data_IF_437038654322
#
_entry.id   IF_437038654322
#
_cell.length_a   1.000
_cell.length_b   1.000
_cell.length_c   1.000
_cell.angle_alpha   90.00
_cell.angle_beta   90.00
_cell.angle_gamma   90.00
#
_symmetry.space_group_name_H-M   'P 1'
#
loop_
_entity.id
_entity.type
_entity.pdbx_description
1 polymer ?
#
# COMPACT_ATOMS: atom_id res chain seq x y z
N UNK A 1 -20.43 -14.81 19.81
CA UNK A 1 -19.90 -13.21 20.88
C UNK A 1 -18.67 -12.62 20.11
N UNK A 2 -19.31 -11.50 19.50
CA UNK A 2 -18.49 -10.84 18.57
C UNK A 2 -17.74 -10.11 19.78
N UNK A 3 -16.31 -10.85 19.77
CA UNK A 3 -15.35 -9.40 20.86
C UNK A 3 -15.57 -8.04 20.02
N UNK A 4 -15.43 -7.15 21.52
CA UNK A 4 -15.22 -6.26 21.49
C UNK A 4 -14.02 -5.73 20.43
N UNK A 5 -14.38 -5.22 18.84
CA UNK A 5 -13.36 -4.82 17.87
C UNK A 5 -13.14 -3.58 19.15
N UNK A 6 -11.41 -3.72 19.09
CA UNK A 6 -11.49 -1.79 19.64
C UNK A 6 -11.60 -1.10 18.06
N UNK A 7 -12.64 0.44 18.22
CA UNK A 7 -13.21 1.29 17.45
C UNK A 7 -11.72 2.25 17.55
N UNK A 8 -11.24 2.68 16.44
CA UNK A 8 -10.30 3.25 16.24
C UNK A 8 -10.89 4.63 16.49
N UNK A 9 -9.80 5.34 16.60
CA UNK A 9 -10.19 7.22 16.53
C UNK A 9 -10.87 7.59 15.47
N UNK A 10 -11.37 8.46 15.21
CA UNK A 10 -12.00 9.22 14.06
C UNK A 10 -11.09 9.96 13.58
N UNK A 11 -11.23 9.24 12.28
CA UNK A 11 -10.30 10.10 10.82
C UNK A 11 -10.69 11.23 10.11
N UNK A 12 -9.64 12.44 10.01
CA UNK A 12 -10.17 13.14 9.54
C UNK A 12 -9.51 13.41 7.81
N UNK A 13 -10.08 13.11 7.14
CA UNK A 13 -9.60 12.68 5.61
C UNK A 13 -9.83 13.97 4.68
N UNK A 14 -9.18 14.31 3.60
CA UNK A 14 -9.60 15.13 2.51
C UNK A 14 -10.86 15.00 1.58
N UNK A 15 -11.25 15.89 0.81
CA UNK A 15 -12.34 15.55 0.04
C UNK A 15 -11.86 14.64 -0.53
N UNK A 16 -12.86 13.76 -1.20
CA UNK A 16 -12.63 12.58 -2.59
C UNK A 16 -12.20 13.28 -3.60
N UNK A 17 -12.59 14.37 -3.93
CA UNK A 17 -12.10 14.60 -5.27
C UNK A 17 -10.54 15.37 -5.38
N UNK A 18 -10.23 15.83 -3.72
CA UNK A 18 -8.45 15.85 -3.36
C UNK A 18 -8.18 14.55 -3.55
N UNK A 19 -8.29 13.53 -3.31
CA UNK A 19 -7.77 12.14 -2.63
C UNK A 19 -7.87 11.14 -4.15
N UNK A 20 -9.00 11.60 -4.71
CA UNK A 20 -8.48 11.46 -6.16
C UNK A 20 -8.08 11.93 -7.39
N UNK A 21 -7.27 12.92 -6.96
CA UNK A 21 -6.26 14.19 -7.58
C UNK A 21 -5.23 13.56 -7.23
N UNK A 22 -4.99 12.95 -5.91
CA UNK A 22 -3.61 12.46 -5.38
C UNK A 22 -3.45 11.57 -5.94
N UNK A 23 -4.46 10.38 -6.05
CA UNK A 23 -4.43 9.06 -6.67
C UNK A 23 -3.63 9.36 -8.33
N UNK A 24 -4.32 9.80 -8.78
CA UNK A 24 -4.28 10.48 -10.33
C UNK A 24 -2.71 10.63 -10.38
N UNK A 25 -2.32 11.54 -9.62
CA UNK A 25 -1.06 12.26 -9.25
C UNK A 25 0.23 11.26 -9.59
N UNK A 26 0.03 10.32 -8.40
CA UNK A 26 0.38 8.85 -8.01
C UNK A 26 1.55 8.81 -9.09
N UNK A 27 2.82 8.78 -9.12
CA UNK A 27 3.59 8.23 -9.96
C UNK A 27 3.65 6.92 -10.82
N UNK A 28 3.48 5.83 -9.84
CA UNK A 28 3.07 4.82 -10.34
C UNK A 28 1.62 4.22 -11.23
N UNK A 29 0.57 4.79 -10.90
CA UNK A 29 -0.46 4.82 -11.35
C UNK A 29 -0.41 5.74 -12.39
N UNK A 30 0.34 7.01 -12.29
CA UNK A 30 0.36 7.63 -13.56
C UNK A 30 0.71 6.88 -14.81
N UNK A 31 2.06 6.08 -14.55
CA UNK A 31 2.80 5.01 -15.86
C UNK A 31 2.07 4.61 -16.33
N UNK A 32 0.90 3.63 -15.46
CA UNK A 32 0.07 2.28 -15.76
C UNK A 32 -0.67 3.16 -16.83
N UNK A 33 -1.62 4.16 -16.62
CA UNK A 33 -2.47 5.18 -17.44
C UNK A 33 -1.20 5.53 -18.76
N UNK A 34 -0.80 5.95 -18.42
CA UNK A 34 -0.40 6.39 -19.69
C UNK A 34 0.57 4.72 -20.62
N UNK A 35 1.06 3.82 -20.31
CA UNK A 35 1.04 2.14 -20.66
C UNK A 35 0.06 1.62 -21.30
N UNK A 36 -1.43 2.07 -20.57
CA UNK A 36 -2.47 1.48 -20.93
C UNK A 36 -3.18 2.25 -22.02
N UNK A 37 -2.55 3.76 -22.54
CA UNK A 37 -2.76 4.70 -23.74
C UNK A 37 -2.14 4.05 -24.68
N UNK A 38 -1.00 3.54 -24.61
CA UNK A 38 0.49 3.09 -25.29
C UNK A 38 0.17 1.66 -25.71
N UNK A 39 -0.61 0.68 -25.03
CA UNK A 39 -0.80 -0.39 -25.94
C UNK A 39 -1.99 -0.12 -27.03
N UNK A 40 -1.89 -1.38 -27.44
CA UNK A 40 -2.59 -1.50 -29.14
C UNK A 40 -2.18 -2.91 -29.61
N UNK A 41 -3.07 -3.22 -30.48
CA UNK A 41 -3.57 -4.77 -31.10
C UNK A 41 -2.33 -5.13 -31.47
N UNK A 42 -1.17 -4.10 -31.55
CA UNK A 42 0.14 -5.30 -31.54
C UNK A 42 1.00 -5.51 -30.66
N UNK A 43 0.48 -5.22 -29.15
CA UNK A 43 1.07 -5.17 -28.01
C UNK A 43 0.95 -6.85 -27.44
N UNK A 44 2.20 -7.57 -27.64
CA UNK A 44 2.49 -8.56 -27.09
C UNK A 44 2.76 -8.93 -25.26
N UNK A 45 1.92 -9.90 -25.06
CA UNK A 45 2.41 -10.31 -23.64
C UNK A 45 2.08 -11.78 -23.70
N UNK A 46 3.45 -12.17 -22.29
CA UNK A 46 3.65 -13.48 -22.31
C UNK A 46 2.74 -14.27 -21.38
N UNK A 47 2.27 -15.70 -21.08
CA UNK A 47 0.85 -16.31 -20.45
C UNK A 47 0.06 -16.04 -19.18
N UNK A 48 1.54 -14.96 -18.11
CA UNK A 48 0.44 -14.42 -17.66
C UNK A 48 0.30 -13.08 -17.27
N UNK A 49 0.16 -12.34 -19.12
CA UNK A 49 -0.07 -11.01 -18.99
C UNK A 49 0.76 -9.75 -19.08
N UNK A 50 1.98 -10.49 -18.80
CA UNK A 50 3.51 -9.40 -18.61
C UNK A 50 3.74 -8.98 -19.95
N UNK A 51 4.19 -7.73 -20.06
CA UNK A 51 4.66 -7.46 -21.28
C UNK A 51 6.29 -8.07 -21.87
N UNK A 52 6.12 -8.10 -23.02
CA UNK A 52 7.33 -8.85 -23.62
C UNK A 52 8.35 -8.31 -23.10
N UNK A 53 9.32 -9.43 -22.98
CA UNK A 53 10.76 -8.48 -22.68
C UNK A 53 11.39 -7.51 -24.14
N UNK A 54 10.84 -7.70 -25.36
CA UNK A 54 11.68 -7.36 -26.15
C UNK A 54 10.67 -5.70 -26.37
N UNK A 55 9.81 -5.77 -25.43
CA UNK A 55 8.50 -4.63 -25.81
C UNK A 55 9.15 -3.52 -24.29
N UNK A 56 10.02 -4.02 -23.36
CA UNK A 56 9.93 -3.15 -22.37
C UNK A 56 10.49 -2.08 -22.32
N UNK A 57 11.94 -2.14 -23.04
CA UNK A 57 12.85 -0.66 -23.75
C UNK A 57 12.00 0.01 -24.41
N UNK A 58 10.31 -0.26 -25.04
CA UNK A 58 10.24 0.76 -25.72
C UNK A 58 9.05 1.32 -24.87
N UNK A 59 8.47 0.35 -23.33
CA UNK A 59 7.36 0.88 -23.18
C UNK A 59 8.36 1.77 -21.61
N UNK A 60 9.39 1.62 -21.74
CA UNK A 60 10.29 2.29 -20.70
C UNK A 60 10.23 3.81 -21.77
N UNK A 61 10.90 3.76 -23.11
CA UNK A 61 10.95 5.07 -23.53
C UNK A 61 9.83 5.73 -23.31
N UNK A 62 8.86 4.79 -24.27
CA UNK A 62 7.28 5.97 -23.62
C UNK A 62 6.90 6.75 -22.10
N UNK A 63 7.38 5.74 -21.57
CA UNK A 63 7.35 6.58 -19.57
C UNK A 63 8.38 7.81 -19.78
N UNK A 64 8.95 7.66 -20.84
CA UNK A 64 10.40 8.84 -20.66
C UNK A 64 11.69 8.28 -19.14
N UNK A 65 11.64 6.98 -19.51
CA UNK A 65 12.89 6.30 -18.80
C UNK A 65 13.75 5.16 -19.80
N UNK A 66 13.79 5.88 -21.05
CA UNK A 66 14.68 4.99 -21.59
C UNK A 66 16.36 5.10 -21.26
N UNK A 67 16.37 6.30 -20.67
CA UNK A 67 18.22 6.71 -20.41
C UNK A 67 18.27 5.85 -18.78
N UNK A 68 17.08 5.31 -18.02
CA UNK A 68 17.19 4.73 -16.74
C UNK A 68 17.15 3.37 -16.82
N UNK A 69 18.17 3.06 -15.84
CA UNK A 69 19.04 1.69 -15.60
C UNK A 69 17.89 0.62 -15.46
N UNK A 70 17.22 1.41 -14.45
CA UNK A 70 15.57 0.25 -13.87
C UNK A 70 14.51 0.59 -14.57
N UNK A 71 14.50 1.75 -16.03
CA UNK A 71 13.13 1.82 -16.51
C UNK A 71 12.52 0.83 -17.10
N UNK A 72 13.41 -0.01 -17.55
CA UNK A 72 12.80 -1.57 -18.33
C UNK A 72 11.83 -1.96 -17.07
N UNK A 73 12.22 -2.51 -15.51
CA UNK A 73 11.38 -3.02 -14.66
C UNK A 73 10.23 -1.67 -14.00
N UNK A 74 10.83 -0.47 -13.51
CA UNK A 74 9.75 0.08 -13.68
C UNK A 74 8.29 0.07 -14.42
N UNK A 75 8.60 0.04 -16.22
CA UNK A 75 7.99 -0.20 -16.98
C UNK A 75 7.09 -1.47 -16.68
N UNK A 76 7.81 -2.80 -16.47
CA UNK A 76 7.33 -3.68 -16.52
C UNK A 76 5.84 -3.49 -14.80
N UNK A 77 6.70 -3.02 -13.89
CA UNK A 77 5.87 -2.98 -12.56
C UNK A 77 4.20 -2.32 -13.12
N UNK A 78 4.61 -0.82 -13.82
CA UNK A 78 3.61 -0.20 -14.41
C UNK A 78 2.84 -0.91 -15.06
N UNK A 79 3.48 -2.09 -15.64
CA UNK A 79 1.82 -2.41 -16.85
C UNK A 79 1.16 -3.63 -16.09
N UNK A 80 2.19 -4.28 -15.30
CA UNK A 80 1.15 -5.32 -13.81
C UNK A 80 0.04 -4.28 -13.61
N UNK A 81 0.45 -3.30 -13.09
CA UNK A 81 -0.90 -1.86 -11.94
C UNK A 81 -1.92 -2.07 -13.60
N UNK A 82 -1.33 -2.05 -14.46
CA UNK A 82 -2.34 -1.59 -15.77
C UNK A 82 -3.43 -2.85 -15.86
N UNK A 83 -2.76 -4.24 -15.70
CA UNK A 83 -3.65 -5.20 -15.97
C UNK A 83 -4.45 -5.41 -14.72
N UNK A 84 -3.46 -5.81 -13.56
CA UNK A 84 -4.65 -5.79 -12.48
C UNK A 84 -5.67 -4.95 -12.51
N UNK A 85 -5.95 -3.17 -12.94
CA UNK A 85 -7.03 -2.66 -12.43
C UNK A 85 -7.39 -2.08 -13.59
N UNK A 86 -7.35 -3.22 -14.78
CA UNK A 86 -8.33 -3.02 -15.98
C UNK A 86 -7.85 -2.29 -16.68
N UNK A 87 -6.70 -1.53 -16.82
CA UNK A 87 -6.51 -0.23 -17.62
C UNK A 87 -6.51 -0.71 -18.84
N UNK A 88 -5.72 -2.03 -18.73
CA UNK A 88 -5.34 -2.73 -19.92
C UNK A 88 -5.98 -4.19 -20.39
N UNK A 89 -6.38 -4.44 -21.00
CA UNK A 89 -7.45 -5.69 -21.31
C UNK A 89 -6.65 -7.01 -22.01
N UNK A 90 -6.36 -7.98 -21.25
CA UNK A 90 -5.54 -8.99 -22.39
C UNK A 90 -6.04 -9.99 -23.30
N UNK A 91 -6.21 -10.08 -24.50
CA UNK A 91 -6.96 -11.08 -25.36
C UNK A 91 -5.51 -12.32 -25.44
N UNK A 92 -6.20 -13.60 -24.76
CA UNK A 92 -5.20 -14.57 -25.13
C UNK A 92 -5.09 -15.39 -26.82
N UNK A 93 -4.28 -15.53 -27.19
CA UNK A 93 -4.00 -16.30 -28.76
C UNK A 93 -5.44 -16.71 -28.75
N UNK A 94 -6.10 -17.45 -29.82
CA UNK A 94 -6.52 -17.96 -30.55
C UNK A 94 -6.39 -19.54 -30.28
N UNK A 95 -6.09 -20.43 -29.29
CA UNK A 95 -5.56 -21.76 -29.28
C UNK A 95 -6.37 -22.55 -30.48
N UNK A 96 -6.74 -21.73 -31.42
CA UNK A 96 -7.91 -22.77 -32.50
C UNK A 96 -6.58 -23.13 -34.03
N UNK A 97 -5.29 -23.18 -33.32
CA UNK A 97 -4.18 -23.77 -34.36
C UNK A 97 -4.47 -24.99 -34.30
N UNK A 98 -4.99 -26.06 -33.77
CA UNK A 98 -5.17 -27.34 -33.75
C UNK A 98 -5.01 -27.67 -35.07
N UNK A 99 -3.95 -28.09 -35.73
CA UNK A 99 -3.58 -28.48 -37.15
C UNK A 99 -2.59 -27.76 -37.69
N UNK A 100 -1.24 -28.07 -36.68
CA UNK A 100 -0.07 -28.07 -37.41
C UNK A 100 0.64 -29.26 -36.69
N UNK A 101 0.33 -30.95 -36.97
CA UNK A 101 1.01 -31.98 -36.80
C UNK A 101 2.44 -32.10 -36.67
N UNK A 102 2.94 -32.54 -35.66
CA UNK A 102 4.17 -32.53 -35.14
C UNK A 102 5.32 -33.28 -35.93
N UNK A 103 6.42 -32.42 -35.99
CA UNK A 103 8.44 -33.00 -36.28
C UNK A 103 8.89 -31.96 -36.46
N UNK A 104 9.88 -31.28 -35.38
CA UNK A 104 10.68 -29.72 -35.48
C UNK A 104 11.21 -29.97 -34.71
N UNK A 105 12.17 -31.05 -34.96
CA UNK A 105 13.37 -30.82 -33.42
C UNK A 105 14.02 -29.29 -34.04
N UNK A 106 14.34 -28.74 -32.87
CA UNK A 106 14.82 -27.20 -33.25
C UNK A 106 14.99 -26.00 -32.19
N UNK A 107 15.87 -26.20 -30.79
CA UNK A 107 15.97 -25.29 -30.13
C UNK A 107 14.85 -24.38 -29.60
N UNK A 108 14.30 -24.42 -28.21
CA UNK A 108 13.34 -23.61 -27.52
C UNK A 108 14.19 -22.47 -27.12
N UNK A 109 14.62 -21.38 -27.91
CA UNK A 109 14.42 -20.09 -27.74
C UNK A 109 13.88 -19.06 -28.30
N UNK A 110 12.80 -18.81 -27.59
CA UNK A 110 11.72 -17.90 -28.02
C UNK A 110 10.70 -18.39 -27.65
N UNK A 111 10.43 -18.37 -26.36
CA UNK A 111 8.71 -17.64 -25.64
C UNK A 111 8.01 -17.09 -26.54
N UNK A 112 6.93 -17.66 -27.19
CA UNK A 112 5.93 -17.23 -28.14
C UNK A 112 4.76 -16.24 -27.58
N UNK A 113 4.73 -15.34 -27.67
CA UNK A 113 3.83 -14.32 -27.25
C UNK A 113 2.49 -15.36 -27.28
N UNK A 114 1.80 -15.66 -25.84
CA UNK A 114 0.56 -16.04 -25.41
C UNK A 114 -0.79 -15.42 -25.57
N UNK A 115 -0.32 -14.48 -25.74
CA UNK A 115 -1.88 -13.05 -26.09
C UNK A 115 -1.39 -11.42 -26.73
N UNK A 116 -2.06 -10.63 -27.05
CA UNK A 116 -2.37 -9.69 -27.18
C UNK A 116 -2.90 -8.53 -25.89
N UNK A 117 -2.19 -7.11 -25.90
CA UNK A 117 -3.17 -6.48 -24.97
C UNK A 117 -3.78 -5.46 -26.01
N UNK A 118 -4.65 -4.64 -25.36
CA UNK A 118 -5.67 -3.65 -25.49
C UNK A 118 -6.01 -2.94 -24.23
N UNK A 119 -5.76 -1.56 -24.75
CA UNK A 119 -6.62 -0.58 -23.66
C UNK A 119 -8.31 -1.25 -22.93
N UNK A 120 -7.67 -1.43 -21.87
CA UNK A 120 -9.38 -1.96 -21.19
C UNK A 120 -10.32 -0.55 -20.71
N UNK A 121 -11.81 -1.07 -20.18
CA UNK A 121 -12.53 -0.50 -20.28
C UNK A 121 -12.58 0.42 -18.99
N UNK A 122 -11.51 0.02 -18.22
CA UNK A 122 -11.53 1.38 -16.98
C UNK A 122 -10.48 2.44 -17.09
N UNK A 123 -9.57 2.26 -18.63
CA UNK A 123 -9.05 3.59 -18.73
C UNK A 123 -10.58 4.55 -19.74
N UNK A 124 -11.36 4.57 -19.37
CA UNK A 124 -12.31 5.56 -19.78
C UNK A 124 -12.82 6.42 -18.44
N UNK A 125 -12.61 5.57 -17.29
CA UNK A 125 -12.90 5.88 -15.96
C UNK A 125 -11.61 7.44 -15.59
N UNK A 126 -10.91 7.46 -15.63
CA UNK A 126 -9.50 8.32 -15.64
C UNK A 126 -10.02 9.87 -16.26
N UNK A 127 -10.83 9.49 -17.12
CA UNK A 127 -11.15 11.07 -17.69
C UNK A 127 -12.78 11.75 -17.60
N UNK A 128 -13.51 10.47 -17.56
CA UNK A 128 -15.10 10.84 -17.17
C UNK A 128 -15.82 10.32 -16.18
N UNK A 129 -14.77 9.41 -15.31
CA UNK A 129 -15.11 8.61 -13.89
C UNK A 129 -15.86 9.65 -12.47
N UNK A 130 -16.14 9.70 -12.08
CA UNK A 130 -16.11 10.08 -10.27
C UNK A 130 -15.18 10.09 -9.53
N UNK A 131 -14.71 11.50 -8.67
CA UNK A 131 -13.69 10.82 -7.46
C UNK A 131 -13.98 9.31 -6.94
N UNK A 132 -15.04 8.89 -6.41
CA UNK A 132 -14.97 7.54 -6.27
C UNK A 132 -14.64 6.42 -7.20
N UNK A 133 -14.99 6.47 -8.28
CA UNK A 133 -14.60 5.63 -9.49
C UNK A 133 -12.90 5.57 -9.46
N UNK A 134 -12.47 6.61 -9.27
CA UNK A 134 -10.88 7.10 -9.33
C UNK A 134 -10.40 6.15 -8.30
N UNK A 135 -10.94 6.18 -6.84
CA UNK A 135 -10.36 5.71 -5.99
C UNK A 135 -10.58 4.59 -5.56
N UNK A 136 -11.91 4.12 -6.22
CA UNK A 136 -11.80 2.54 -6.21
C UNK A 136 -10.77 1.64 -7.10
N UNK A 137 -10.26 2.42 -8.37
CA UNK A 137 -9.31 1.93 -9.31
C UNK A 137 -8.10 2.27 -8.50
N UNK A 138 -7.79 2.95 -7.60
CA UNK A 138 -6.71 3.23 -7.15
C UNK A 138 -6.26 2.16 -6.00
N UNK A 139 -7.51 1.72 -5.33
CA UNK A 139 -7.76 0.81 -4.33
C UNK A 139 -6.97 -0.47 -4.83
N UNK A 140 -7.66 -1.15 -5.95
CA UNK A 140 -7.81 -2.61 -6.72
C UNK A 140 -5.88 -2.53 -6.98
N UNK A 141 -5.39 -1.26 -6.72
CA UNK A 141 -4.01 -0.82 -7.81
C UNK A 141 -3.12 -0.47 -6.25
N UNK A 142 -3.63 -0.54 -5.00
CA UNK A 142 -3.05 -0.79 -3.86
C UNK A 142 -2.72 -2.19 -3.24
N UNK A 143 -4.12 -2.59 -3.57
CA UNK A 143 -3.67 -4.55 -3.43
C UNK A 143 -3.05 -5.25 -4.07
N UNK A 144 -2.30 -4.46 -5.42
CA UNK A 144 -1.68 -4.89 -6.21
C UNK A 144 -0.28 -4.98 -5.66
N UNK A 145 0.03 -3.43 -5.16
CA UNK A 145 1.28 -3.32 -5.01
C UNK A 145 1.60 -3.98 -3.34
N UNK A 146 0.59 -4.23 -2.70
CA UNK A 146 0.46 -4.47 -1.32
C UNK A 146 0.97 -6.04 -1.69
N UNK A 147 0.41 -6.50 -2.54
CA UNK A 147 1.14 -8.16 -2.96
C UNK A 147 1.85 -8.42 -3.09
N UNK A 148 2.89 -7.21 -3.83
CA UNK A 148 3.87 -6.98 -4.88
C UNK A 148 5.14 -6.70 -3.37
N UNK A 149 4.63 -6.17 -2.69
CA UNK A 149 5.27 -5.66 -0.96
C UNK A 149 5.44 -7.09 -0.42
N UNK A 150 4.76 -7.93 -0.01
CA UNK A 150 4.98 -8.60 0.76
C UNK A 150 5.23 -10.26 0.33
N UNK A 151 5.65 -10.28 -1.35
CA UNK A 151 6.64 -10.98 -1.76
C UNK A 151 7.64 -11.59 -1.87
N UNK A 152 8.46 -12.47 -1.86
CA UNK A 152 10.10 -12.62 -1.49
C UNK A 152 10.69 -12.32 -2.55
N UNK A 153 11.97 -10.94 -2.38
CA UNK A 153 12.64 -10.98 -2.80
C UNK A 153 13.71 -12.10 -2.86
N UNK A 154 14.10 -12.23 -4.50
CA UNK A 154 14.74 -13.27 -5.15
C UNK A 154 15.97 -12.83 -5.82
N UNK A 155 16.97 -13.20 -4.88
CA UNK A 155 18.35 -12.56 -5.96
C UNK A 155 19.11 -13.43 -6.92
N UNK A 156 18.66 -14.76 -6.19
CA UNK A 156 18.90 -15.87 -7.38
C UNK A 156 17.91 -16.81 -7.62
N UNK A 157 17.12 -16.69 -8.75
CA UNK A 157 15.96 -17.72 -8.71
C UNK A 157 17.09 -19.26 -8.83
N UNK A 158 17.98 -19.27 -9.22
CA UNK A 158 18.64 -20.84 -9.57
C UNK A 158 18.45 -21.96 -8.49
N UNK A 159 18.81 -21.50 -7.30
CA UNK A 159 18.57 -21.97 -6.21
C UNK A 159 17.18 -22.19 -5.78
N UNK A 160 16.29 -21.67 -5.95
CA UNK A 160 14.82 -22.60 -6.08
C UNK A 160 13.99 -23.40 -7.26
N UNK A 161 15.08 -23.21 -8.40
CA UNK A 161 14.61 -24.64 -9.64
C UNK A 161 15.15 -25.61 -9.11
N UNK A 162 14.22 -26.89 -8.86
CA UNK A 162 14.59 -28.08 -8.41
C UNK A 162 16.00 -28.63 -9.98
N UNK A 163 16.81 -29.87 -9.39
CA UNK A 163 17.25 -30.53 -10.61
C UNK A 163 16.15 -30.82 -11.24
N UNK A 164 14.66 -30.96 -11.11
CA UNK A 164 13.87 -31.18 -12.54
C UNK A 164 13.44 -30.19 -13.37
N UNK A 165 14.03 -29.02 -12.74
CA UNK A 165 13.21 -27.71 -13.17
C UNK A 165 12.01 -26.97 -12.68
N UNK A 166 11.29 -27.67 -11.69
CA UNK A 166 10.32 -27.01 -10.48
C UNK A 166 11.05 -26.02 -9.42
N UNK A 167 10.19 -25.08 -9.13
CA UNK A 167 9.94 -24.20 -8.38
C UNK A 167 9.93 -25.24 -7.04
N UNK A 168 10.91 -24.92 -5.97
CA UNK A 168 10.69 -25.87 -4.91
C UNK A 168 10.61 -24.83 -4.04
N UNK A 169 8.92 -24.21 -3.91
CA UNK A 169 8.03 -22.96 -2.97
C UNK A 169 8.45 -23.42 -1.12
N UNK A 170 8.57 -24.83 -1.49
CA UNK A 170 8.75 -25.80 -0.01
C UNK A 170 9.85 -25.31 0.82
N UNK A 171 11.09 -24.63 -0.03
CA UNK A 171 12.09 -24.18 0.84
C UNK A 171 12.06 -22.83 1.29
N UNK A 172 10.86 -22.24 0.67
CA UNK A 172 11.22 -20.90 1.43
C UNK A 172 10.63 -20.08 2.73
N UNK A 173 10.26 -21.13 3.50
CA UNK A 173 10.05 -20.75 4.72
C UNK A 173 9.08 -19.51 4.23
N UNK A 174 8.25 -19.49 3.26
CA UNK A 174 7.67 -18.19 3.17
C UNK A 174 6.23 -19.17 3.40
N UNK A 175 5.45 -17.40 4.29
CA UNK A 175 3.97 -17.35 5.15
C UNK A 175 3.39 -16.37 4.51
N UNK A 176 2.75 -16.28 3.05
CA UNK A 176 2.37 -14.99 3.07
C UNK A 176 0.81 -14.54 3.85
N UNK A 177 0.45 -14.99 4.35
CA UNK A 177 -0.80 -14.98 5.44
C UNK A 177 -0.04 -14.27 6.93
N UNK A 178 1.34 -14.66 7.10
CA UNK A 178 1.89 -13.87 8.07
C UNK A 178 2.73 -12.68 7.66
N UNK A 179 3.25 -12.45 6.41
CA UNK A 179 3.97 -11.22 5.83
C UNK A 179 3.18 -10.24 5.45
N UNK A 180 1.75 -10.35 5.11
CA UNK A 180 0.00 -9.40 5.36
C UNK A 180 0.15 -9.09 6.53
N UNK A 181 -0.37 -10.29 7.87
CA UNK A 181 0.16 -9.71 8.94
C UNK A 181 0.54 -8.41 9.24
N UNK A 182 2.14 -9.25 9.12
CA UNK A 182 3.11 -8.07 9.64
C UNK A 182 2.88 -6.35 9.05
N UNK A 183 3.03 -6.47 7.22
CA UNK A 183 2.43 -5.04 6.97
C UNK A 183 1.67 -4.63 7.43
N UNK A 184 0.02 -5.13 7.14
CA UNK A 184 -0.94 -4.69 7.75
C UNK A 184 -1.06 -4.24 9.28
N UNK A 185 -0.39 -4.94 10.28
CA UNK A 185 -0.26 -4.15 11.07
C UNK A 185 0.92 -3.09 11.48
N UNK A 186 1.54 -2.88 10.78
CA UNK A 186 2.85 -1.75 10.67
C UNK A 186 1.79 -0.28 10.15
N UNK A 187 1.38 -1.00 9.09
CA UNK A 187 0.24 0.29 8.45
C UNK A 187 -0.55 0.85 9.33
N UNK A 188 -1.20 -0.36 10.40
CA UNK A 188 -2.23 0.08 11.11
C UNK A 188 -1.54 0.87 12.26
N UNK A 189 -0.30 0.92 12.92
CA UNK A 189 0.10 1.17 13.60
C UNK A 189 0.51 2.86 13.21
N UNK A 190 1.08 2.90 11.79
CA UNK A 190 0.84 4.32 11.44
C UNK A 190 -0.20 5.08 11.02
N UNK A 191 -1.38 4.04 10.63
CA UNK A 191 -2.18 5.11 11.03
C UNK A 191 -2.86 5.31 12.28
N UNK A 192 -2.79 5.07 13.64
CA UNK A 192 -3.36 5.14 14.58
C UNK A 192 -1.99 6.44 15.31
N UNK A 193 -0.59 6.13 14.59
CA UNK A 193 -0.04 7.38 14.91
C UNK A 193 0.24 8.87 14.20
N UNK A 194 -0.88 8.73 12.97
CA UNK A 194 -1.57 9.58 12.37
C UNK A 194 -2.49 10.14 12.79
N UNK A 195 -3.38 9.56 13.21
CA UNK A 195 -4.83 9.58 13.72
C UNK A 195 -4.77 10.37 15.55
N UNK A 196 -4.04 9.81 16.13
CA UNK A 196 -3.69 10.50 17.47
C UNK A 196 -3.05 11.76 17.61
N UNK A 197 -3.86 12.42 18.54
CA UNK A 197 -3.82 13.92 18.53
C UNK A 197 -2.32 14.53 19.56
N UNK A 198 -1.08 13.75 19.78
CA UNK A 198 -0.25 13.82 19.93
C UNK A 198 0.72 14.89 19.27
N UNK A 199 0.30 15.73 19.03
CA UNK A 199 0.95 17.40 18.79
C UNK A 199 1.82 17.13 17.21
N UNK A 200 2.14 16.38 16.88
CA UNK A 200 3.39 15.65 16.00
C UNK A 200 2.31 15.37 14.30
N UNK A 201 1.50 15.81 14.61
CA UNK A 201 0.57 15.05 13.65
C UNK A 201 1.06 15.21 11.91
N UNK A 202 2.81 15.60 11.52
CA UNK A 202 2.88 15.77 10.34
C UNK A 202 4.55 15.64 10.26
N UNK A 203 5.01 14.49 11.54
CA UNK A 203 7.10 14.40 11.62
C UNK A 203 6.90 12.74 11.04
N UNK A 204 7.25 12.47 9.77
CA UNK A 204 7.39 10.84 9.29
C UNK A 204 8.32 10.51 10.93
N UNK A 205 8.04 9.10 10.75
CA UNK A 205 8.93 7.93 12.03
C UNK A 205 10.01 7.10 11.87
N UNK A 206 10.69 7.17 12.03
CA UNK A 206 11.81 6.16 11.96
C UNK A 206 11.54 4.97 11.45
N UNK A 207 12.48 4.25 10.76
CA UNK A 207 11.85 2.85 10.88
C UNK A 207 12.49 1.90 12.17
N UNK A 208 13.17 2.54 12.77
CA UNK A 208 14.12 1.42 13.36
C UNK A 208 12.83 1.59 14.88
N UNK A 209 12.21 2.92 14.87
CA UNK A 209 10.66 2.94 16.10
C UNK A 209 9.90 2.42 15.72
N UNK A 210 9.81 2.26 14.27
CA UNK A 210 8.45 1.29 14.13
C UNK A 210 8.84 -0.53 14.10
N UNK A 211 9.44 -0.75 13.83
CA UNK A 211 10.08 -2.39 13.77
C UNK A 211 10.20 -2.70 15.00
N UNK A 212 10.79 -1.43 15.88
CA UNK A 212 10.48 -1.79 17.26
C UNK A 212 9.21 -1.71 17.71
N UNK A 213 8.23 -1.30 17.51
CA UNK A 213 6.96 -1.06 18.11
C UNK A 213 6.18 -2.60 17.74
N UNK A 214 6.66 -3.03 16.62
CA UNK A 214 5.93 -4.75 16.26
C UNK A 214 6.68 -5.42 16.98
N UNK A 215 7.83 -5.45 16.95
CA UNK A 215 8.49 -6.58 18.10
C UNK A 215 8.73 -6.59 19.35
N UNK A 216 9.27 -5.40 19.99
CA UNK A 216 9.49 -5.46 21.44
C UNK A 216 8.53 -5.48 22.24
N UNK A 217 8.23 -6.26 23.12
CA UNK A 217 6.97 -6.26 23.50
C UNK A 217 6.82 -5.30 24.74
N UNK A 218 5.43 -4.74 24.80
CA UNK A 218 5.24 -3.18 26.28
C UNK A 218 5.85 -3.45 27.51
N UNK A 219 5.67 -4.50 27.53
CA UNK A 219 6.29 -5.30 29.20
C UNK A 219 8.10 -5.18 29.23
N UNK A 220 8.47 -5.88 28.33
CA UNK A 220 9.79 -5.77 28.14
C UNK A 220 10.75 -4.50 28.59
N UNK A 221 11.45 -5.20 29.95
CA UNK A 221 12.54 -3.79 30.35
C UNK A 221 13.84 -3.34 29.07
N UNK A 222 14.77 -3.66 29.30
CA UNK A 222 15.95 -3.94 27.96
C UNK A 222 15.58 -4.58 27.15
N UNK A 223 15.98 -4.50 25.78
CA UNK A 223 15.51 -5.64 24.92
C UNK A 223 16.87 -6.08 24.70
N UNK A 224 16.61 -7.59 24.53
CA UNK A 224 18.11 -8.32 24.40
C UNK A 224 18.86 -8.70 23.13
N UNK A 225 19.50 -8.89 22.76
CA UNK A 225 20.66 -9.02 21.98
C UNK A 225 19.55 -9.41 20.68
N UNK A 226 18.98 -10.31 20.57
CA UNK A 226 18.25 -11.58 19.90
C UNK A 226 17.13 -10.64 19.12
N UNK A 227 16.35 -9.76 20.27
CA UNK A 227 15.19 -8.55 19.74
C UNK A 227 15.73 -7.87 19.32
N UNK A 228 17.33 -7.30 19.32
CA UNK A 228 17.42 -5.87 18.22
C UNK A 228 18.31 -6.44 17.00
N UNK A 229 18.15 -7.77 16.70
CA UNK A 229 18.17 -8.20 15.70
C UNK A 229 17.52 -8.28 14.87
N UNK A 230 16.10 -8.56 15.30
CA UNK A 230 15.01 -9.07 14.44
C UNK A 230 14.21 -7.55 14.37
N UNK A 231 14.80 -6.46 15.36
CA UNK A 231 14.36 -5.49 15.24
C UNK A 231 15.38 -4.74 13.36
N UNK A 232 16.38 -5.31 13.22
CA UNK A 232 17.46 -4.41 12.74
C UNK A 232 16.84 -5.43 10.86
N UNK A 233 16.61 -6.48 11.02
CA UNK A 233 15.80 -7.35 9.92
C UNK A 233 14.83 -6.90 9.67
N UNK A 234 13.57 -6.70 10.29
CA UNK A 234 12.56 -6.01 10.16
C UNK A 234 12.41 -4.55 10.12
N UNK A 235 13.36 -3.52 10.52
CA UNK A 235 13.74 -2.89 9.69
C UNK A 235 13.85 -2.98 7.77
N UNK A 236 14.82 -3.47 7.94
CA UNK A 236 15.66 -3.58 6.45
C UNK A 236 14.23 -4.37 5.55
N UNK A 237 13.92 -5.05 6.33
CA UNK A 237 12.22 -5.40 4.99
C UNK A 237 11.28 -4.43 5.29
N UNK A 238 11.04 -3.63 6.19
CA UNK A 238 10.20 -2.09 5.60
C UNK A 238 10.81 -1.20 4.59
N UNK A 239 12.08 -1.02 5.06
CA UNK A 239 12.64 -0.24 3.79
C UNK A 239 12.34 -0.76 2.36
N UNK A 240 12.70 -1.88 1.92
CA UNK A 240 12.29 -2.71 0.59
C UNK A 240 10.65 -2.33 0.66
N UNK A 241 9.78 -2.82 1.60
CA UNK A 241 8.13 -2.61 1.12
C UNK A 241 7.93 -1.16 1.14
N UNK A 242 8.60 -0.35 1.99
CA UNK A 242 8.10 1.63 1.83
C UNK A 242 8.36 2.04 0.09
N UNK A 243 10.21 1.25 -0.47
CA UNK A 243 10.14 1.81 -1.41
C UNK A 243 9.26 0.89 -2.68
N UNK A 244 8.30 0.10 -2.59
CA UNK A 244 7.44 -0.42 -3.53
C UNK A 244 6.03 0.22 -3.06
N UNK A 245 5.64 0.77 -1.69
CA UNK A 245 4.29 1.50 -1.70
C UNK A 245 4.68 2.93 -1.90
N UNK A 246 5.62 3.51 -2.09
CA UNK A 246 5.60 5.39 -1.87
C UNK A 246 5.31 5.42 -3.53
N UNK A 247 5.54 4.51 -4.48
CA UNK A 247 5.38 5.45 -6.10
C UNK A 247 4.02 4.80 -6.32
N UNK A 248 2.94 4.25 -5.42
CA UNK A 248 1.49 4.24 -5.64
C UNK A 248 0.98 5.27 -4.63
N UNK A 249 1.82 6.15 -4.19
CA UNK A 249 1.32 6.79 -2.97
C UNK A 249 1.07 7.13 -1.77
N UNK A 250 1.29 5.80 -1.77
CA UNK A 250 0.50 5.25 -0.13
C UNK A 250 1.70 6.16 0.89
N UNK A 251 2.74 6.18 1.03
CA UNK A 251 3.21 6.45 1.91
C UNK A 251 4.16 7.95 1.16
N UNK A 252 4.72 8.73 2.39
CA UNK A 252 6.20 9.14 1.76
C UNK A 252 7.21 9.04 2.69
N UNK A 253 8.12 8.47 1.74
CA UNK A 253 9.59 7.71 2.86
C UNK A 253 10.76 8.03 1.76
N UNK A 254 11.69 7.74 3.16
CA UNK A 254 12.95 8.30 2.90
C UNK A 254 14.16 6.98 3.18
N UNK A 255 14.46 6.27 1.78
CA UNK A 255 15.08 5.16 2.50
C UNK A 255 16.51 5.44 3.44
N UNK A 256 16.95 4.07 4.18
CA UNK A 256 18.28 3.77 4.69
C UNK A 256 19.23 4.20 4.17
N UNK A 257 20.46 5.27 4.18
CA UNK A 257 21.51 5.58 3.85
C UNK A 257 22.27 4.10 4.04
N UNK A 258 22.39 3.16 3.06
CA UNK A 258 23.26 1.97 3.11
C UNK A 258 25.10 2.43 3.47
N UNK A 259 25.37 3.45 3.37
CA UNK A 259 26.41 4.16 3.39
C UNK A 259 26.72 4.13 5.22
N UNK A 260 25.14 4.53 6.14
CA UNK A 260 25.26 4.41 7.73
C UNK A 260 25.30 2.78 7.98
N UNK A 261 24.62 1.92 7.16
CA UNK A 261 24.88 0.58 7.72
C UNK A 261 26.54 -0.27 7.62
N UNK A 262 26.76 0.02 6.27
CA UNK A 262 28.11 0.11 6.20
C UNK A 262 29.47 0.22 7.09
N UNK A 263 29.07 1.33 7.68
CA UNK A 263 30.26 2.41 8.45
C UNK A 263 29.79 1.51 10.34
N UNK A 264 28.16 1.19 10.40
CA UNK A 264 28.13 0.66 11.38
C UNK A 264 28.64 -1.19 11.69
N UNK A 265 28.65 -1.90 10.44
CA UNK A 265 28.99 -3.05 10.61
C UNK A 265 30.85 -3.00 10.30
N UNK A 266 30.95 -2.18 9.61
CA UNK A 266 32.74 -1.95 10.28
C UNK A 266 33.39 -1.57 11.47
N UNK A 267 32.03 -0.54 12.23
CA UNK A 267 32.09 -0.48 13.55
C UNK A 267 32.23 -1.55 14.49
N UNK A 268 31.45 -2.23 14.35
CA UNK A 268 31.09 -3.06 14.93
C UNK A 268 31.83 -4.31 15.14
N UNK A 269 32.83 -4.55 13.50
CA UNK A 269 33.73 -5.46 13.71
C UNK A 269 34.85 -4.98 14.57
N UNK A 270 35.52 -3.46 14.41
CA UNK A 270 37.10 -2.68 15.15
C UNK A 270 36.31 -2.68 16.58
N UNK A 271 35.21 -2.24 16.74
CA UNK A 271 34.76 -1.67 18.50
C UNK A 271 33.94 -2.75 19.35
N UNK A 272 33.77 -3.95 18.79
CA UNK A 272 32.65 -5.22 19.40
C UNK A 272 31.54 -4.92 20.15
N UNK A 273 31.20 -3.68 18.94
CA UNK A 273 29.78 -3.43 19.24
C UNK A 273 29.13 -2.14 20.57
N UNK A 274 30.35 -1.86 20.86
CA UNK A 274 29.34 -0.71 21.89
C UNK A 274 29.15 0.64 20.36
N UNK A 275 27.87 0.89 20.45
CA UNK A 275 27.24 1.74 19.77
C UNK A 275 27.78 3.24 20.18
N UNK A 276 27.95 4.12 19.21
CA UNK A 276 28.05 5.57 20.06
C UNK A 276 26.57 5.86 20.33
N UNK A 277 26.42 6.82 20.76
CA UNK A 277 24.96 7.97 20.83
C UNK A 277 24.61 8.14 19.74
N UNK A 278 23.56 7.80 19.28
CA UNK A 278 22.93 8.12 18.08
C UNK A 278 22.08 9.31 18.65
N UNK A 279 22.45 10.47 17.54
CA UNK A 279 21.93 11.98 17.38
C UNK A 279 20.25 11.89 16.40
N UNK A 280 20.03 12.80 16.75
CA UNK A 280 18.56 13.30 15.52
C UNK A 280 19.31 13.42 14.26
N UNK A 281 20.52 13.71 13.67
CA UNK A 281 20.75 13.26 12.61
C UNK A 281 21.11 12.06 11.97
N UNK A 282 21.69 11.10 12.96
CA UNK A 282 22.05 9.69 12.68
C UNK A 282 20.80 9.26 12.80
N UNK A 283 19.75 9.19 13.45
CA UNK A 283 17.98 8.75 13.15
C UNK A 283 17.58 9.27 12.02
N UNK A 284 18.16 9.78 11.12
CA UNK A 284 17.25 9.99 9.92
C UNK A 284 17.60 10.02 9.05
N UNK A 285 18.68 8.32 8.96
CA UNK A 285 19.44 8.24 8.08
C UNK A 285 19.31 6.97 8.34
N UNK A 286 18.72 6.05 9.17
CA UNK A 286 17.65 4.70 9.07
C UNK A 286 16.71 5.03 8.58
N UNK A 287 16.30 5.58 7.41
CA UNK A 287 14.88 5.57 7.05
C UNK A 287 13.76 6.23 7.66
N UNK A 288 12.50 7.17 6.88
CA UNK A 288 11.93 7.71 7.44
C UNK A 288 10.30 7.52 6.62
N UNK A 289 9.55 7.54 7.44
CA UNK A 289 8.36 6.80 6.79
C UNK A 289 6.90 7.86 7.22
N UNK A 290 5.98 8.38 6.51
CA UNK A 290 4.54 8.63 7.17
C UNK A 290 3.57 8.55 5.99
N UNK A 291 1.96 8.04 6.41
CA UNK A 291 1.40 7.63 5.89
C UNK A 291 0.91 9.23 5.04
N UNK A 292 0.48 9.86 3.23
CA UNK A 292 0.12 10.39 2.82
C UNK A 292 -1.34 10.74 3.07
N UNK A 293 -1.72 11.87 2.52
CA UNK A 293 -3.67 11.58 3.06
C UNK A 293 -4.16 10.71 2.02
N UNK A 294 -4.14 10.01 0.95
CA UNK A 294 -4.10 8.92 0.40
C UNK A 294 -3.98 7.63 1.00
N UNK A 295 -2.93 7.59 1.05
CA UNK A 295 -2.52 6.29 2.34
C UNK A 295 -3.08 6.05 3.12
N UNK A 296 -3.63 7.54 3.93
CA UNK A 296 -4.54 7.30 5.42
C UNK A 296 -6.27 6.89 4.99
N UNK A 297 -6.46 7.29 3.34
CA UNK A 297 -7.31 6.93 3.27
C UNK A 297 -7.58 5.21 2.91
N UNK A 298 -6.37 4.89 1.82
CA UNK A 298 -5.94 3.30 1.86
C UNK A 298 -6.11 2.55 2.73
N UNK A 299 -5.48 2.76 3.64
CA UNK A 299 -5.15 2.01 5.03
C UNK A 299 -6.78 1.80 5.92
N UNK A 300 -7.19 2.81 5.90
CA UNK A 300 -8.59 2.89 6.24
C UNK A 300 -9.44 1.92 5.33
N UNK A 301 -9.71 2.51 4.56
CA UNK A 301 -10.50 1.50 3.06
C UNK A 301 -10.26 -0.44 3.83
N UNK A 302 -9.26 -0.62 3.62
CA UNK A 302 -8.59 -1.57 4.18
C UNK A 302 -8.84 -2.37 5.56
N UNK A 303 -8.88 -1.38 6.53
CA UNK A 303 -9.40 -1.27 7.85
C UNK A 303 -10.48 -2.11 7.36
N UNK A 304 -11.59 -1.09 7.04
CA UNK A 304 -13.17 -1.36 6.83
C UNK A 304 -13.38 -2.75 6.44
N UNK A 305 -12.99 -3.20 5.02
CA UNK A 305 -12.79 -4.49 4.39
C UNK A 305 -12.21 -5.77 5.39
N UNK A 306 -11.24 -5.63 6.29
CA UNK A 306 -11.17 -6.35 7.36
C UNK A 306 -12.08 -6.22 8.59
N UNK A 307 -12.98 -5.52 8.56
CA UNK A 307 -14.21 -5.40 9.70
C UNK A 307 -14.00 -4.84 11.06
N UNK A 308 -12.69 -4.14 10.79
CA UNK A 308 -12.04 -3.13 12.11
C UNK A 308 -12.92 -1.82 11.45
N UNK A 309 -13.44 -1.28 13.46
CA UNK A 309 -14.53 -0.03 12.83
C UNK A 309 -13.27 0.99 13.03
N UNK A 310 -13.06 2.03 11.92
CA UNK A 310 -12.38 2.80 11.58
C UNK A 310 -12.94 4.05 11.39
N UNK A 311 -13.85 4.71 12.15
CA UNK A 311 -14.71 6.08 11.57
C UNK A 311 -13.71 7.15 10.69
N UNK A 312 -14.71 7.85 10.19
CA UNK A 312 -14.10 9.30 9.53
C UNK A 312 -15.17 10.38 10.28
N UNK A 313 -14.46 11.33 10.23
CA UNK A 313 -14.99 12.70 10.88
C UNK A 313 -16.39 13.53 9.06
N UNK A 314 -17.34 12.77 9.76
CA UNK A 314 -18.42 13.59 8.80
C UNK A 314 -19.40 12.11 8.65
N UNK A 315 -19.10 10.79 8.74
CA UNK A 315 -19.93 9.65 8.60
C UNK A 315 -21.07 10.08 9.39
N UNK A 316 -21.26 10.82 9.82
CA UNK A 316 -22.71 10.87 11.22
C UNK A 316 -23.35 12.05 10.53
N UNK A 317 -22.93 12.99 9.90
CA UNK A 317 -23.51 14.18 9.39
C UNK A 317 -24.87 13.86 8.80
N UNK A 318 -25.62 12.64 8.07
CA UNK A 318 -26.75 12.08 7.78
C UNK A 318 -27.40 11.46 8.64
N UNK A 319 -26.79 11.20 9.61
CA UNK A 319 -27.85 10.31 10.39
C UNK A 319 -28.15 11.16 11.58
N UNK A 320 -29.23 10.65 12.77
CA UNK A 320 -29.71 11.46 13.64
C UNK A 320 -29.23 11.43 14.91
N UNK A 321 -29.87 12.01 15.74
CA UNK A 321 -29.14 12.68 17.09
C UNK A 321 -28.92 11.58 17.66
N UNK A 322 -29.31 10.59 18.08
CA UNK A 322 -28.97 9.62 19.30
C UNK A 322 -28.20 8.85 18.43
N UNK A 323 -27.65 8.07 17.28
CA UNK A 323 -26.14 8.17 16.54
C UNK A 323 -25.62 8.82 16.65
N UNK A 324 -25.60 10.07 16.82
CA UNK A 324 -24.45 11.33 17.38
C UNK A 324 -24.21 10.79 18.65
N UNK A 325 -25.46 11.00 19.38
CA UNK A 325 -24.59 10.67 20.57
C UNK A 325 -24.13 9.71 21.11
N UNK A 326 -24.58 8.73 20.79
CA UNK A 326 -23.77 7.56 21.20
C UNK A 326 -22.63 7.32 20.74
N UNK A 327 -22.52 7.82 19.67
CA UNK A 327 -20.65 8.05 18.41
C UNK A 327 -19.94 8.94 19.86
N UNK A 328 -20.24 10.14 19.87
CA UNK A 328 -19.74 11.03 20.03
C UNK A 328 -18.91 11.12 21.83
N UNK A 329 -19.98 9.94 22.35
CA UNK A 329 -19.34 9.36 23.90
C UNK A 329 -18.01 9.12 23.62
N UNK A 330 -17.52 8.49 22.65
CA UNK A 330 -16.02 7.75 22.22
C UNK A 330 -15.39 8.08 22.00
N UNK A 331 -15.18 9.68 21.24
CA UNK A 331 -14.64 10.53 20.58
C UNK A 331 -13.78 11.12 21.07
N UNK A 332 -12.30 11.70 20.85
CA UNK A 332 -11.51 12.56 21.07
C UNK A 332 -12.15 13.79 20.93
N UNK A 333 -11.71 15.23 21.79
CA UNK A 333 -12.89 16.19 21.93
C UNK A 333 -12.62 16.79 20.37
N UNK A 334 -11.67 16.89 19.85
CA UNK A 334 -11.11 17.80 18.30
C UNK A 334 -12.38 16.92 17.41
N UNK A 335 -12.20 16.00 17.35
CA UNK A 335 -12.96 14.71 16.30
C UNK A 335 -14.81 15.00 16.70
N UNK A 336 -15.11 15.14 17.91
CA UNK A 336 -16.70 14.82 18.42
C UNK A 336 -17.30 16.65 18.10
N UNK A 337 -16.03 17.69 18.59
CA UNK A 337 -16.41 19.09 17.71
C UNK A 337 -16.69 18.93 16.47
N UNK A 338 -16.12 18.63 15.90
CA UNK A 338 -15.59 18.59 13.96
C UNK A 338 -16.98 18.07 13.61
N UNK A 339 -17.45 16.51 14.21
CA UNK A 339 -18.42 15.80 13.42
C UNK A 339 -20.04 16.74 13.78
N UNK A 340 -20.27 17.40 15.22
CA UNK A 340 -21.32 17.83 15.71
C UNK A 340 -21.24 19.25 14.62
N UNK A 341 -19.94 19.77 14.15
CA UNK A 341 -20.52 20.85 13.60
C UNK A 341 -21.19 20.60 11.78
N UNK A 342 -20.61 19.26 11.51
CA UNK A 342 -20.45 19.02 10.29
C UNK A 342 -22.05 18.60 10.37
N UNK A 343 -22.26 17.62 11.64
CA UNK A 343 -24.37 17.14 11.41
C UNK A 343 -25.38 18.46 11.87
N UNK A 344 -24.33 19.18 12.30
CA UNK A 344 -25.48 20.91 11.92
C UNK A 344 -25.77 21.12 10.87
N UNK A 345 -24.57 21.01 10.12
CA UNK A 345 -24.90 21.75 8.75
C UNK A 345 -26.03 21.51 7.91
N UNK A 346 -26.19 22.33 7.43
CA UNK A 346 -28.21 22.52 6.24
C UNK A 346 -29.14 22.28 7.11
N UNK A 347 -28.94 22.03 8.66
CA UNK A 347 -30.01 21.98 9.81
C UNK A 347 -30.33 23.04 10.14
N UNK A 348 -32.01 23.12 10.51
CA UNK A 348 -32.44 24.55 11.05
C UNK A 348 -31.94 23.99 12.44
N UNK A 349 -31.86 25.19 13.38
CA UNK A 349 -31.11 25.54 14.07
C UNK A 349 -32.26 24.90 15.14
N UNK A 350 -33.87 24.81 15.42
CA UNK A 350 -34.89 24.64 16.23
C UNK A 350 -35.10 23.31 16.29
N UNK A 351 -35.33 22.36 15.25
CA UNK A 351 -34.97 21.29 14.43
C UNK A 351 -34.12 20.72 15.32
N UNK A 352 -33.01 21.22 15.23
CA UNK A 352 -31.62 20.11 15.57
C UNK A 352 -31.60 20.33 17.37
N UNK A 353 -31.79 20.84 17.62
CA UNK A 353 -32.31 21.55 19.19
C UNK A 353 -32.98 20.69 19.91
N UNK A 354 -34.30 20.48 19.34
CA UNK A 354 -35.46 19.10 19.43
C UNK A 354 -35.14 17.92 19.64
N UNK A 355 -34.43 17.68 18.14
CA UNK A 355 -33.93 16.05 18.21
C UNK A 355 -32.82 15.61 19.30
N UNK A 356 -31.87 16.76 19.14
CA UNK A 356 -30.47 16.75 20.39
C UNK A 356 -31.58 16.03 21.60
N UNK A 357 -32.11 17.45 22.23
CA UNK A 357 -32.88 17.49 23.50
C UNK A 357 -33.99 15.75 23.53
N UNK A 358 -34.29 15.30 22.17
CA UNK A 358 -35.25 13.97 22.46
C UNK A 358 -34.85 12.98 22.50
N UNK A 359 -32.98 13.17 21.52
CA UNK A 359 -32.33 11.97 21.85
C UNK A 359 -31.57 11.64 23.34
N UNK A 360 -31.07 12.65 24.08
CA UNK A 360 -30.15 13.05 25.42
C UNK A 360 -31.76 12.63 26.41
N UNK A 361 -32.48 12.10 26.25
CA UNK A 361 -33.74 11.80 27.41
C UNK A 361 -33.17 10.58 28.17
N UNK A 362 -32.49 9.43 27.53
CA UNK A 362 -31.70 8.31 28.07
C UNK A 362 -33.05 7.39 27.93
N UNK A 363 -34.00 7.24 26.90
CA UNK A 363 -34.70 6.40 27.05
C UNK A 363 -34.40 4.99 26.44
N UNK A 364 -32.62 4.89 25.64
CA UNK A 364 -32.73 3.72 25.50
C UNK A 364 -31.95 2.80 26.37
N UNK A 365 -32.62 1.54 26.23
CA UNK A 365 -32.25 0.07 27.40
C UNK A 365 -31.12 0.35 26.68
N UNK A 366 -29.84 0.64 27.72
CA UNK A 366 -28.35 0.60 27.59
C UNK A 366 -27.71 -1.10 27.67
#
# INVERSE_FOLDING_TARGET
MSGDRPTLPPVRLNSEAELARDALAAPLFTRAVRLARWAGPGTRVGAGGELADEQLPAAAAELGLGADEDGAALASEAWRLAVDTGLVDIEPADDDAEGRDGSGDGAADGEGSEGTAAPGENLALITSGSPQEILALWLDGLETVHADAIAPQFDDFADLVGDDGEIDFGKLEWDPDAESEFLDGVLGNLYLLTVTETGAQDAPVPLPALAASMIVPDDMGEPTDDVLEQVSEAMMRLDDQFSLLEPIGLVEYHPVDEALMAEEAENAEEHGGQGRPVDDEDVSRYGMVRLTPLGLYGIRARMLDAGVDAPAVGELADKDAGALLDALARFPEGAARAETVLWLDGREPGAAAAELLSAARGEDSG
#
